data_IF_699289453257
#
_entry.id   IF_699289453257
#
_cell.length_a   1.000
_cell.length_b   1.000
_cell.length_c   1.000
_cell.angle_alpha   90.00
_cell.angle_beta   90.00
_cell.angle_gamma   90.00
#
_symmetry.space_group_name_H-M   'P 1'
#
loop_
_entity.id
_entity.type
_entity.pdbx_description
1 polymer ?
#
# COMPACT_ATOMS: atom_id res chain seq x y z
N UNK A 1 -3.52 -6.65 -24.58
CA UNK A 1 -2.51 -6.87 -23.77
C UNK A 1 -1.74 -6.29 -22.83
N UNK A 2 -1.74 -6.96 -21.94
CA UNK A 2 -1.31 -5.95 -20.69
C UNK A 2 -0.03 -5.32 -21.05
N UNK A 3 -0.55 -4.03 -20.05
CA UNK A 3 0.67 -2.71 -20.16
C UNK A 3 1.59 -3.64 -19.20
N UNK A 4 2.30 -4.19 -19.37
CA UNK A 4 3.21 -4.68 -18.32
C UNK A 4 4.10 -3.36 -17.60
N UNK A 5 4.52 -2.53 -18.48
CA UNK A 5 5.33 -1.31 -18.12
C UNK A 5 4.80 -1.06 -16.69
N UNK A 6 3.66 -0.86 -16.81
CA UNK A 6 3.28 -0.13 -15.12
C UNK A 6 3.09 -1.25 -14.48
N UNK A 7 3.34 -2.85 -14.36
CA UNK A 7 3.51 -3.51 -12.52
C UNK A 7 4.24 -3.03 -12.47
N UNK A 8 5.68 -2.74 -13.33
CA UNK A 8 7.30 -3.23 -12.58
C UNK A 8 7.51 -1.83 -12.26
N UNK A 9 7.13 -0.92 -11.91
CA UNK A 9 7.66 0.66 -11.18
C UNK A 9 7.96 -0.10 -9.89
N UNK A 10 7.77 -1.09 -9.43
CA UNK A 10 7.77 -1.36 -7.94
C UNK A 10 8.78 -1.46 -7.45
N UNK A 11 9.88 -1.12 -6.66
CA UNK A 11 11.46 -1.65 -6.28
C UNK A 11 11.35 -2.48 -5.16
N UNK A 12 9.98 -2.55 -4.48
CA UNK A 12 10.18 -3.73 -3.36
C UNK A 12 9.46 -4.94 -3.74
N UNK A 13 9.40 -5.57 -2.52
CA UNK A 13 9.03 -6.63 -2.83
C UNK A 13 7.31 -7.16 -2.49
N UNK A 14 6.46 -7.89 -3.33
CA UNK A 14 4.72 -7.63 -2.84
C UNK A 14 5.09 -9.47 -3.26
N UNK A 15 3.73 -10.01 -2.34
CA UNK A 15 3.22 -11.10 -2.00
C UNK A 15 1.66 -10.79 -2.45
N UNK A 16 1.15 -11.92 -2.32
CA UNK A 16 -0.01 -12.33 -2.96
C UNK A 16 -0.90 -12.82 -1.59
N UNK A 17 -2.16 -12.36 -1.23
CA UNK A 17 -2.97 -13.00 -0.16
C UNK A 17 -4.16 -12.71 -0.88
N UNK A 18 -4.74 -14.14 -0.88
CA UNK A 18 -6.37 -14.43 -1.68
C UNK A 18 -6.13 -13.05 -2.45
N UNK A 19 -5.68 -13.37 -3.99
CA UNK A 19 -5.96 -12.00 -4.93
C UNK A 19 -5.27 -11.02 -4.78
N UNK A 20 -4.90 -10.75 -3.69
CA UNK A 20 -4.51 -9.52 -3.31
C UNK A 20 -3.18 -9.30 -3.03
N UNK A 21 -2.83 -8.25 -4.42
CA UNK A 21 -1.48 -8.24 -3.69
C UNK A 21 -0.79 -6.99 -2.75
N UNK A 22 0.22 -7.65 -1.61
CA UNK A 22 0.43 -6.60 -0.61
C UNK A 22 1.58 -6.00 -1.16
N UNK A 23 2.26 -4.97 -0.79
CA UNK A 23 3.27 -4.59 -0.74
C UNK A 23 4.01 -4.49 0.25
N UNK A 24 5.36 -4.84 0.60
CA UNK A 24 5.83 -5.25 1.65
C UNK A 24 7.11 -4.09 1.88
N UNK A 25 6.62 -2.90 2.18
CA UNK A 25 7.46 -1.95 2.90
C UNK A 25 6.95 -1.67 4.18
N UNK A 26 7.98 -1.48 4.53
CA UNK A 26 8.19 -0.87 5.96
C UNK A 26 7.11 0.64 6.28
N UNK A 27 7.42 0.90 7.41
CA UNK A 27 6.73 2.11 7.75
C UNK A 27 7.49 3.43 7.32
N UNK A 28 9.45 2.98 7.20
CA UNK A 28 9.75 4.24 6.64
C UNK A 28 9.70 4.00 4.94
N UNK A 29 9.81 3.17 4.56
CA UNK A 29 9.79 3.07 2.85
C UNK A 29 7.95 3.57 2.68
N UNK A 30 7.47 3.70 2.95
CA UNK A 30 5.92 3.85 3.07
C UNK A 30 5.71 5.44 3.19
N UNK A 31 6.45 5.86 4.25
CA UNK A 31 6.52 7.17 4.45
C UNK A 31 7.35 7.89 3.66
N UNK A 32 8.33 7.58 2.40
CA UNK A 32 9.49 8.18 2.18
C UNK A 32 8.47 8.15 0.45
N UNK A 33 8.00 7.10 0.16
CA UNK A 33 6.60 7.06 -0.87
C UNK A 33 6.09 8.14 -1.04
N UNK A 34 5.06 8.50 0.14
CA UNK A 34 4.11 9.27 0.33
C UNK A 34 5.07 10.76 -0.03
N UNK A 35 6.13 10.78 1.20
CA UNK A 35 6.72 12.38 0.68
C UNK A 35 7.17 12.52 -0.58
N UNK A 36 7.98 11.58 -1.21
CA UNK A 36 8.13 12.12 -2.64
C UNK A 36 7.43 12.06 -3.58
N UNK A 37 5.89 11.69 -3.60
CA UNK A 37 4.96 11.47 -4.56
C UNK A 37 4.53 12.84 -4.29
N UNK A 38 4.16 13.52 -2.96
CA UNK A 38 3.65 14.77 -2.45
C UNK A 38 4.91 15.78 -3.18
N UNK A 39 6.19 15.66 -3.38
CA UNK A 39 7.03 16.57 -3.68
C UNK A 39 6.74 16.35 -5.01
N UNK A 40 6.74 15.73 -5.77
CA UNK A 40 6.84 15.70 -7.11
C UNK A 40 5.77 16.02 -7.83
N UNK A 41 4.23 15.75 -7.01
CA UNK A 41 2.97 16.58 -7.13
C UNK A 41 3.43 17.98 -7.81
N UNK A 42 4.12 18.88 -6.59
CA UNK A 42 4.33 19.85 -6.59
C UNK A 42 4.39 20.83 -7.88
N UNK A 43 5.86 19.43 -8.42
CA UNK A 43 6.47 20.13 -10.08
C UNK A 43 5.65 19.62 -11.15
N UNK A 44 4.72 18.41 -11.11
CA UNK A 44 4.27 17.71 -12.08
C UNK A 44 3.40 17.21 -11.57
N UNK A 45 1.81 18.29 -11.56
CA UNK A 45 0.56 17.47 -10.73
C UNK A 45 0.19 16.23 -11.28
N UNK A 46 -0.41 15.63 -10.64
CA UNK A 46 -0.60 14.07 -10.65
C UNK A 46 -2.30 14.22 -11.55
N UNK A 47 -2.48 13.27 -12.19
CA UNK A 47 -3.75 13.43 -12.99
C UNK A 47 -5.07 12.52 -12.00
N UNK A 48 -4.26 11.89 -11.10
CA UNK A 48 -5.37 10.61 -10.07
C UNK A 48 -4.27 10.94 -8.89
N UNK A 49 -5.10 10.84 -7.87
CA UNK A 49 -4.45 10.75 -6.63
C UNK A 49 -3.96 9.19 -6.37
N UNK A 50 -2.54 9.38 -5.51
CA UNK A 50 -2.10 7.96 -5.23
C UNK A 50 -3.20 7.37 -3.74
N UNK A 51 -3.72 6.13 -4.40
CA UNK A 51 -4.54 5.39 -3.36
C UNK A 51 -3.86 4.81 -2.68
N UNK A 52 -3.07 4.45 -1.37
CA UNK A 52 -3.15 3.96 -0.33
C UNK A 52 -4.06 3.19 0.79
N UNK A 53 -4.43 1.69 0.68
CA UNK A 53 -4.53 1.12 1.45
C UNK A 53 -3.62 0.38 2.42
N UNK A 54 -4.46 0.36 3.65
CA UNK A 54 -3.60 -0.63 5.01
C UNK A 54 -4.52 -1.37 5.32
N UNK A 55 -4.12 -2.41 5.20
CA UNK A 55 -5.13 -3.60 4.97
C UNK A 55 -4.99 -4.77 5.93
N UNK A 56 -6.24 -4.89 6.39
CA UNK A 56 -6.34 -5.85 7.60
C UNK A 56 -7.34 -6.75 7.20
N UNK A 57 -7.33 -7.99 8.16
CA UNK A 57 -7.95 -9.74 8.02
C UNK A 57 -9.43 -9.26 7.39
N UNK A 58 -9.94 -8.47 8.53
CA UNK A 58 -11.17 -8.42 7.48
C UNK A 58 -11.39 -7.53 6.00
N UNK A 59 -10.91 -6.69 6.19
CA UNK A 59 -10.90 -6.50 4.89
C UNK A 59 -10.45 -7.34 3.64
N UNK A 60 -9.27 -8.31 4.33
CA UNK A 60 -9.02 -9.10 3.22
C UNK A 60 -10.50 -10.31 3.24
N UNK A 61 -11.04 -10.45 4.10
CA UNK A 61 -12.13 -11.78 5.04
C UNK A 61 -13.51 -11.24 3.58
N UNK A 62 -13.34 -9.58 4.01
CA UNK A 62 -14.84 -9.09 3.09
C UNK A 62 -14.65 -9.25 1.61
N UNK A 63 -12.99 -8.93 0.89
CA UNK A 63 -13.28 -9.00 -0.21
C UNK A 63 -13.19 -10.60 -1.51
N UNK A 64 -12.83 -11.58 -0.32
CA UNK A 64 -13.61 -12.78 -0.75
C UNK A 64 -14.93 -13.23 -0.74
N UNK A 65 -15.51 -11.92 -0.27
CA UNK A 65 -17.47 -12.43 -0.17
C UNK A 65 -18.03 -10.90 -1.40
N UNK A 66 -16.80 -10.49 -1.68
CA UNK A 66 -17.38 -8.78 -2.53
C UNK A 66 -16.56 -8.96 -4.19
N UNK A 67 -16.94 -9.57 -5.23
CA UNK A 67 -16.04 -8.85 -5.94
C UNK A 67 -15.38 -7.33 -6.62
N UNK A 68 -16.71 -6.41 -5.77
CA UNK A 68 -16.79 -4.86 -6.22
C UNK A 68 -14.91 -4.26 -5.10
N UNK A 69 -15.14 -4.93 -4.08
CA UNK A 69 -14.50 -4.33 -2.98
C UNK A 69 -13.30 -5.30 -3.83
N UNK A 70 -13.05 -6.41 -4.39
CA UNK A 70 -12.08 -7.32 -4.77
C UNK A 70 -11.01 -6.26 -5.27
N UNK A 71 -12.16 -6.19 -6.53
CA UNK A 71 -11.66 -4.85 -7.53
C UNK A 71 -10.89 -4.07 -6.93
N UNK A 72 -11.52 -3.36 -6.01
CA UNK A 72 -11.01 -1.82 -5.55
C UNK A 72 -9.87 -1.32 -4.99
N UNK A 73 -9.88 -3.24 -4.46
CA UNK A 73 -8.33 -3.49 -3.63
C UNK A 73 -7.25 -3.58 -4.50
N UNK A 74 -7.44 -4.11 -5.76
CA UNK A 74 -6.82 -4.98 -6.59
C UNK A 74 -6.71 -3.26 -7.79
N UNK A 75 -7.17 -2.44 -7.40
CA UNK A 75 -7.09 -1.51 -8.37
C UNK A 75 -5.60 -0.44 -7.38
N UNK A 76 -5.59 -0.13 -5.88
CA UNK A 76 -4.88 0.67 -5.53
C UNK A 76 -3.84 0.13 -6.29
N UNK A 77 -2.97 1.54 -5.52
CA UNK A 77 -1.47 1.47 -6.17
C UNK A 77 -0.55 1.29 -5.28
N UNK A 78 -0.53 0.93 -3.44
CA UNK A 78 -0.39 0.25 -2.50
C UNK A 78 -1.03 -0.14 -1.33
N UNK A 79 -1.09 -1.41 -1.44
CA UNK A 79 -1.69 -1.91 -0.55
C UNK A 79 -0.68 -2.07 0.53
N UNK A 80 -0.63 -2.20 2.02
CA UNK A 80 0.38 -2.03 3.22
C UNK A 80 -0.43 -2.88 4.00
N UNK A 81 0.82 -3.97 4.49
CA UNK A 81 0.07 -5.00 5.43
C UNK A 81 -0.27 -4.27 7.10
N UNK A 82 -1.45 -4.23 7.39
CA UNK A 82 -2.12 -3.58 8.67
C UNK A 82 -2.87 -4.63 9.57
N UNK A 83 -1.98 -4.80 10.78
CA UNK A 83 -2.84 -6.26 11.49
C UNK A 83 -2.15 -6.83 11.43
N UNK A 84 -2.16 -7.81 12.61
CA UNK A 84 -1.16 -9.02 13.11
C UNK A 84 -1.76 -10.25 12.02
N UNK A 85 -3.10 -10.61 11.79
CA UNK A 85 -3.31 -11.28 10.86
C UNK A 85 -3.05 -11.40 9.54
N UNK A 86 -2.73 -10.60 8.97
CA UNK A 86 -1.91 -10.04 7.38
C UNK A 86 -0.43 -10.46 7.83
N UNK A 87 0.03 -9.88 8.49
CA UNK A 87 1.81 -10.04 8.93
C UNK A 87 1.75 -11.61 9.40
N UNK A 88 0.88 -12.27 9.82
CA UNK A 88 0.76 -13.67 10.30
C UNK A 88 0.82 -14.36 9.07
N UNK A 89 -0.01 -14.23 7.93
CA UNK A 89 -0.12 -14.96 6.84
C UNK A 89 0.93 -14.48 6.03
N UNK A 90 1.15 -13.23 5.74
CA UNK A 90 2.77 -13.47 4.94
C UNK A 90 3.61 -13.90 5.54
N UNK A 91 3.97 -14.07 6.50
CA UNK A 91 5.41 -14.79 7.33
C UNK A 91 5.09 -16.08 6.92
N UNK A 92 4.07 -17.01 6.63
CA UNK A 92 3.45 -18.38 6.33
C UNK A 92 4.30 -18.52 5.15
N UNK A 93 3.85 -17.62 4.30
CA UNK A 93 4.40 -17.67 2.92
C UNK A 93 5.20 -17.51 2.72
N UNK A 94 6.57 -16.97 3.69
CA UNK A 94 7.49 -17.12 3.68
C UNK A 94 8.55 -15.51 3.77
N UNK A 95 7.44 -14.96 3.66
CA UNK A 95 7.76 -13.32 3.94
C UNK A 95 8.15 -12.22 4.88
N UNK A 96 8.84 -12.15 5.15
CA UNK A 96 9.04 -10.91 6.38
C UNK A 96 8.92 -9.88 6.54
N UNK A 97 7.50 -9.25 6.93
CA UNK A 97 7.03 -8.02 6.69
C UNK A 97 6.50 -7.01 8.26
N UNK A 98 6.73 -6.18 7.85
CA UNK A 98 6.90 -5.24 9.20
C UNK A 98 5.54 -4.16 8.97
N UNK A 99 4.42 -5.06 10.26
CA UNK A 99 2.75 -4.05 9.93
C UNK A 99 3.10 -2.77 9.88
N UNK A 100 2.10 -2.35 9.41
CA UNK A 100 2.22 -0.88 9.05
C UNK A 100 0.47 0.02 9.04
N UNK A 101 0.17 0.59 10.45
CA UNK A 101 -1.02 0.90 10.78
C UNK A 101 -1.26 2.00 9.91
N UNK A 102 -2.35 2.23 9.68
CA UNK A 102 -3.16 3.39 8.81
C UNK A 102 -2.36 4.59 9.26
N UNK A 103 -2.97 4.56 11.03
CA UNK A 103 -2.92 5.65 11.64
C UNK A 103 -0.91 6.37 12.42
N UNK A 104 -0.36 5.27 12.38
CA UNK A 104 0.77 5.33 12.33
C UNK A 104 1.52 6.51 11.25
N UNK A 105 0.98 6.02 10.63
CA UNK A 105 1.32 6.64 9.03
C UNK A 105 0.92 7.94 8.90
N UNK A 106 -0.65 8.28 9.32
CA UNK A 106 -1.07 9.74 9.12
C UNK A 106 -0.44 10.51 10.69
N UNK A 107 -0.68 9.91 11.65
CA UNK A 107 0.42 10.74 12.92
C UNK A 107 1.68 11.21 12.45
N UNK A 108 3.02 10.11 11.90
CA UNK A 108 3.83 10.65 11.36
C UNK A 108 3.76 11.46 10.23
N UNK A 109 2.96 11.54 9.44
CA UNK A 109 2.76 13.21 7.96
C UNK A 109 2.51 14.24 8.80
N UNK A 110 1.35 14.21 9.77
CA UNK A 110 0.75 15.69 10.20
C UNK A 110 2.65 16.04 11.19
N UNK A 111 2.94 15.15 11.80
CA UNK A 111 3.93 15.93 12.56
C UNK A 111 5.35 15.94 11.70
N UNK A 112 5.71 16.02 9.99
CA UNK A 112 6.61 16.63 9.29
C UNK A 112 6.15 18.12 8.89
N UNK A 113 6.88 18.83 8.70
CA UNK A 113 6.44 19.93 7.94
C UNK A 113 6.67 19.39 6.40
N UNK A 114 5.91 19.30 6.11
CA UNK A 114 5.75 19.01 4.44
C UNK A 114 5.61 20.49 4.00
N UNK A 115 6.51 20.53 2.70
CA UNK A 115 6.72 21.36 2.39
C UNK A 115 5.52 21.83 0.78
N UNK A 116 4.57 21.99 1.19
CA UNK A 116 3.11 21.66 0.21
C UNK A 116 2.82 23.39 0.22
N UNK A 117 2.98 23.71 -0.93
CA UNK A 117 2.64 24.67 -0.86
C UNK A 117 1.15 25.39 -0.90
#
# INVERSE_FOLDING_TARGET
MINTEQSHTKHWVTSSLLDIEIDCLGRQAALKLIEDTLNDHQTQPRAQALQIVTMNAEMVYAATQDPALLSLLQQAEVVLPDGIGVVWALERQGVSVERVPGIDLVKALLQKPLKIA
#
